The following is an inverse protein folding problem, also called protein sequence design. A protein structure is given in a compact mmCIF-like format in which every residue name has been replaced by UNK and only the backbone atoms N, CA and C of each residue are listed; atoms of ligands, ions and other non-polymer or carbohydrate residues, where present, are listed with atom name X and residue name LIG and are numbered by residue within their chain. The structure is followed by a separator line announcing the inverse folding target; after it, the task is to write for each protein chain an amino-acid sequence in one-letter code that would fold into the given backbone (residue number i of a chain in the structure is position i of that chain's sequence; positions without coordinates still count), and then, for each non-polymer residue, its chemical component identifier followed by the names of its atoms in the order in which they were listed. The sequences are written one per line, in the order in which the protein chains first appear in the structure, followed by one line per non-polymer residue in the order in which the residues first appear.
data_IF_772802285406
#
_entry.id   IF_772802285406
#
_cell.length_a   1.000
_cell.length_b   1.000
_cell.length_c   1.000
_cell.angle_alpha   90.00
_cell.angle_beta   90.00
_cell.angle_gamma   90.00
#
_symmetry.space_group_name_H-M   'P 1'
#
loop_
_entity.id
_entity.type
_entity.pdbx_description
1 polymer ?
#
# COMPACT_ATOMS: atom_id res chain seq x y z
N UNK A 1 -36.98 -23.50 -30.09
CA UNK A 1 -37.00 -22.16 -29.68
C UNK A 1 -37.44 -22.42 -27.88
N UNK A 2 -36.29 -23.02 -26.98
CA UNK A 2 -36.35 -22.93 -25.55
C UNK A 2 -35.72 -21.97 -25.20
N UNK A 3 -36.35 -21.20 -23.99
CA UNK A 3 -36.16 -19.82 -23.02
C UNK A 3 -35.06 -20.20 -22.12
N UNK A 4 -34.08 -19.84 -21.90
CA UNK A 4 -33.12 -20.27 -21.19
C UNK A 4 -33.17 -19.51 -19.96
N UNK A 5 -34.22 -18.94 -18.96
CA UNK A 5 -34.10 -18.21 -18.07
C UNK A 5 -35.09 -18.43 -17.03
N UNK A 6 -35.60 -19.90 -17.10
CA UNK A 6 -36.71 -19.85 -15.91
C UNK A 6 -35.24 -21.41 -15.25
N UNK A 7 -34.34 -20.74 -15.04
CA UNK A 7 -34.10 -21.05 -13.35
C UNK A 7 -34.80 -21.50 -12.08
N UNK A 8 -35.75 -22.47 -11.98
CA UNK A 8 -36.05 -22.80 -10.49
C UNK A 8 -35.06 -22.68 -9.29
N UNK A 9 -35.20 -22.06 -8.58
CA UNK A 9 -34.31 -21.48 -7.26
C UNK A 9 -34.37 -22.69 -6.44
N UNK A 10 -35.56 -23.89 -6.49
CA UNK A 10 -35.48 -25.36 -5.43
C UNK A 10 -35.30 -26.02 -6.57
N UNK A 11 -34.25 -25.99 -8.35
CA UNK A 11 -33.80 -26.85 -8.93
C UNK A 11 -32.74 -28.10 -7.93
N UNK A 12 -32.81 -28.97 -7.30
CA UNK A 12 -31.52 -29.94 -7.34
C UNK A 12 -30.80 -30.48 -8.52
N UNK A 13 -29.63 -30.32 -8.42
CA UNK A 13 -28.62 -30.68 -10.07
C UNK A 13 -28.90 -32.05 -9.74
N UNK A 14 -29.45 -32.84 -10.70
CA UNK A 14 -29.19 -33.87 -11.43
C UNK A 14 -27.87 -34.23 -11.27
N UNK A 15 -27.95 -36.08 -10.57
CA UNK A 15 -26.51 -37.12 -10.45
C UNK A 15 -25.71 -36.67 -11.51
N UNK A 16 -25.90 -36.47 -12.93
CA UNK A 16 -25.37 -36.65 -13.94
C UNK A 16 -24.92 -34.73 -13.94
N UNK A 17 -25.16 -33.99 -13.64
CA UNK A 17 -24.87 -32.60 -13.61
C UNK A 17 -23.80 -32.65 -12.34
N UNK A 18 -24.10 -32.89 -11.73
CA UNK A 18 -22.76 -33.24 -10.16
C UNK A 18 -21.74 -33.91 -10.82
N UNK A 19 -21.83 -35.00 -11.53
CA UNK A 19 -20.70 -35.80 -12.05
C UNK A 19 -20.21 -34.98 -13.13
N UNK A 20 -20.43 -34.18 -13.88
CA UNK A 20 -20.21 -33.28 -15.04
C UNK A 20 -19.35 -31.87 -14.35
N UNK A 21 -19.81 -31.82 -13.27
CA UNK A 21 -19.27 -30.40 -12.28
C UNK A 21 -17.49 -31.09 -11.71
N UNK A 22 -17.82 -32.22 -11.15
CA UNK A 22 -16.54 -32.59 -10.83
C UNK A 22 -15.67 -33.16 -11.39
N UNK A 23 -16.13 -33.79 -12.88
CA UNK A 23 -15.19 -34.05 -13.60
C UNK A 23 -15.01 -32.87 -14.39
N UNK A 24 -15.67 -31.65 -14.49
CA UNK A 24 -14.49 -30.41 -14.99
C UNK A 24 -13.86 -29.71 -14.08
N UNK A 25 -13.99 -30.00 -12.31
CA UNK A 25 -13.43 -29.42 -12.17
C UNK A 25 -11.77 -30.69 -11.93
N UNK A 26 -11.89 -31.83 -11.58
CA UNK A 26 -10.93 -32.63 -11.78
C UNK A 26 -10.03 -32.39 -13.34
N UNK A 27 -10.76 -32.11 -14.30
CA UNK A 27 -9.96 -31.79 -15.74
C UNK A 27 -9.17 -30.24 -15.46
N UNK A 28 -9.51 -29.59 -14.87
CA UNK A 28 -8.93 -28.10 -14.67
C UNK A 28 -7.85 -28.45 -13.50
N UNK A 29 -7.97 -29.10 -12.31
CA UNK A 29 -6.96 -29.62 -11.66
C UNK A 29 -6.08 -30.58 -12.47
N UNK A 30 -6.29 -31.23 -13.14
CA UNK A 30 -5.56 -32.20 -13.69
C UNK A 30 -4.42 -30.98 -14.95
N UNK A 31 -5.12 -30.58 -15.92
CA UNK A 31 -5.06 -29.75 -16.84
C UNK A 31 -3.67 -28.78 -16.05
N UNK A 32 -4.03 -28.10 -14.95
CA UNK A 32 -2.93 -27.03 -13.74
C UNK A 32 -1.90 -27.68 -13.83
N UNK A 33 -1.94 -28.97 -13.01
CA UNK A 33 -1.46 -30.23 -12.76
C UNK A 33 -0.23 -30.78 -13.95
N UNK A 34 -0.97 -30.72 -14.92
CA UNK A 34 0.10 -31.03 -16.49
C UNK A 34 0.40 -29.94 -16.84
N UNK A 35 0.12 -28.56 -16.66
CA UNK A 35 1.34 -27.32 -17.11
C UNK A 35 2.24 -27.36 -16.22
N UNK A 36 1.99 -27.50 -15.11
CA UNK A 36 3.11 -27.77 -13.83
C UNK A 36 4.27 -28.93 -14.34
N UNK A 37 3.76 -29.74 -14.99
CA UNK A 37 4.52 -30.88 -15.50
C UNK A 37 5.71 -30.79 -16.54
N UNK A 38 5.04 -29.78 -17.65
CA UNK A 38 5.55 -29.17 -18.59
C UNK A 38 6.39 -28.46 -18.34
N UNK A 39 6.37 -28.23 -17.45
CA UNK A 39 6.90 -26.54 -17.43
C UNK A 39 8.16 -26.43 -15.72
N UNK A 40 8.50 -27.78 -15.61
CA UNK A 40 9.26 -27.78 -14.06
C UNK A 40 9.68 -27.23 -13.80
N UNK A 41 9.22 -26.42 -12.71
CA UNK A 41 10.27 -25.37 -12.14
C UNK A 41 11.41 -25.28 -11.68
N UNK A 42 12.07 -24.34 -11.99
CA UNK A 42 13.74 -24.46 -11.63
C UNK A 42 14.03 -24.69 -10.33
N UNK A 43 14.94 -25.68 -10.66
CA UNK A 43 15.44 -26.13 -8.82
C UNK A 43 15.45 -24.84 -8.49
N UNK A 44 15.70 -24.21 -8.30
CA UNK A 44 15.87 -22.33 -7.36
C UNK A 44 14.49 -22.17 -7.60
N UNK A 45 13.13 -22.43 -8.33
CA UNK A 45 12.24 -21.54 -7.88
C UNK A 45 11.82 -21.52 -6.20
N UNK A 46 11.67 -20.46 -5.72
CA UNK A 46 11.15 -20.10 -4.53
C UNK A 46 9.93 -21.28 -4.35
N UNK A 47 9.37 -21.57 -3.05
CA UNK A 47 8.83 -22.36 -2.43
C UNK A 47 7.23 -21.11 -2.60
N UNK A 48 6.15 -21.08 -1.82
CA UNK A 48 4.92 -20.23 -1.89
C UNK A 48 5.24 -19.37 -0.67
N UNK A 49 4.87 -18.12 -1.53
CA UNK A 49 5.26 -17.04 -0.75
C UNK A 49 4.80 -16.99 1.21
N UNK A 50 5.29 -16.65 1.97
CA UNK A 50 5.27 -16.88 3.23
C UNK A 50 3.80 -15.93 3.71
N UNK A 51 3.18 -16.45 4.43
CA UNK A 51 2.09 -15.93 4.31
C UNK A 51 2.00 -14.42 5.39
N UNK A 52 2.79 -13.92 6.10
CA UNK A 52 3.30 -12.70 6.46
C UNK A 52 3.20 -11.90 5.11
N UNK A 53 3.99 -12.11 4.20
CA UNK A 53 4.75 -11.21 2.91
C UNK A 53 2.99 -11.30 2.56
N UNK A 54 2.32 -12.30 1.92
CA UNK A 54 1.37 -12.48 1.17
C UNK A 54 0.15 -12.27 1.45
N UNK A 55 0.09 -12.14 2.44
CA UNK A 55 -1.37 -11.63 3.57
C UNK A 55 -1.46 -10.71 4.55
N UNK A 56 -0.91 -10.90 5.60
CA UNK A 56 -0.63 -10.09 6.23
C UNK A 56 -0.39 -8.94 6.35
N UNK A 57 0.79 -8.49 5.49
CA UNK A 57 2.03 -7.21 5.04
C UNK A 57 0.55 -6.98 4.32
N UNK A 58 -0.48 -7.98 3.19
CA UNK A 58 -1.27 -6.70 2.54
C UNK A 58 -2.33 -6.28 3.40
N UNK A 59 -3.15 -7.13 4.31
CA UNK A 59 -4.33 -6.79 4.46
C UNK A 59 -4.25 -5.50 5.74
N UNK A 60 -2.82 -5.62 6.30
CA UNK A 60 -2.51 -4.37 6.80
C UNK A 60 -2.82 -2.82 6.01
N UNK A 61 -1.87 -3.06 4.93
CA UNK A 61 -1.20 -1.91 3.70
C UNK A 61 -2.90 -2.25 3.36
N UNK A 62 -3.96 -2.69 3.38
CA UNK A 62 -5.14 -2.38 2.48
C UNK A 62 -6.00 -1.68 3.86
N UNK A 63 -6.18 -1.85 4.81
CA UNK A 63 -6.66 -0.94 6.02
C UNK A 63 -5.98 0.26 5.85
N UNK A 64 -5.10 0.73 6.00
CA UNK A 64 -4.20 1.78 5.98
C UNK A 64 -4.06 2.67 4.53
N UNK A 65 -4.52 1.91 3.32
CA UNK A 65 -4.53 2.75 2.49
C UNK A 65 -6.23 2.99 2.21
N UNK A 66 -7.39 1.95 2.72
CA UNK A 66 -8.47 2.46 2.63
C UNK A 66 -8.46 3.81 4.00
N UNK A 67 -7.72 3.89 5.10
CA UNK A 67 -7.70 5.36 5.67
C UNK A 67 -7.27 6.39 5.64
N UNK A 68 -6.42 6.29 4.51
CA UNK A 68 -5.70 7.21 3.70
C UNK A 68 -6.32 8.08 2.87
N UNK A 69 -6.64 7.01 2.20
CA UNK A 69 -8.17 7.40 1.01
C UNK A 69 -9.44 8.43 1.62
N UNK A 70 -9.81 8.02 2.73
CA UNK A 70 -11.04 8.60 3.57
C UNK A 70 -10.37 9.92 3.30
N UNK A 71 -9.14 10.19 4.01
CA UNK A 71 -8.31 11.39 4.57
C UNK A 71 -8.31 12.39 3.21
N UNK A 72 -7.56 11.56 1.81
CA UNK A 72 -7.61 12.14 1.10
C UNK A 72 -8.90 12.47 0.52
N UNK A 73 -10.22 12.16 0.12
CA UNK A 73 -11.19 12.38 0.16
C UNK A 73 -11.62 13.38 0.27
N UNK A 74 -11.82 13.58 2.10
CA UNK A 74 -11.75 14.68 2.62
C UNK A 74 -11.32 15.99 2.66
N UNK A 75 -9.68 15.52 2.60
CA UNK A 75 -8.76 16.50 2.02
C UNK A 75 -9.11 17.27 0.68
N UNK A 76 -9.65 16.76 -0.07
CA UNK A 76 -10.56 17.01 -1.30
C UNK A 76 -11.07 18.00 -1.31
N UNK A 77 -12.07 17.35 -0.92
CA UNK A 77 -13.72 18.06 -0.44
C UNK A 77 -13.40 19.61 0.48
N UNK A 78 -12.43 19.46 1.20
CA UNK A 78 -12.43 20.62 1.99
C UNK A 78 -10.90 21.27 1.94
N UNK A 79 -10.66 21.44 0.32
CA UNK A 79 -9.10 21.95 0.16
C UNK A 79 -8.98 23.46 0.30
N UNK A 80 -10.69 24.16 0.16
CA UNK A 80 -10.53 25.61 0.23
C UNK A 80 -10.76 26.09 1.76
N UNK A 81 -11.34 25.25 2.79
CA UNK A 81 -11.13 25.37 3.78
C UNK A 81 -9.75 25.15 4.32
N UNK A 82 -8.87 24.33 4.21
CA UNK A 82 -7.84 23.81 4.24
C UNK A 82 -6.41 25.12 3.98
N UNK A 83 -6.55 25.26 2.64
CA UNK A 83 -5.83 26.43 1.74
C UNK A 83 -6.21 27.67 3.45
N UNK A 84 -7.06 28.27 3.34
CA UNK A 84 -7.10 29.35 3.86
C UNK A 84 -6.92 29.58 5.45
N UNK A 85 -7.16 28.38 6.24
CA UNK A 85 -6.98 27.93 7.47
C UNK A 85 -5.27 28.04 7.48
N UNK A 86 -4.33 26.98 6.69
CA UNK A 86 -3.00 26.81 6.72
C UNK A 86 -2.52 28.47 6.13
N UNK A 87 -3.01 29.36 5.15
CA UNK A 87 -2.34 30.57 5.03
C UNK A 87 -2.59 31.69 6.14
N UNK A 88 -3.84 31.53 6.83
CA UNK A 88 -3.75 32.32 8.43
C UNK A 88 -2.70 32.08 9.62
N UNK A 89 -2.95 30.49 9.31
CA UNK A 89 -1.39 29.80 10.30
C UNK A 89 -0.16 30.57 9.63
N UNK A 90 0.22 30.56 8.52
CA UNK A 90 1.40 30.86 7.59
C UNK A 90 1.35 32.60 8.02
N UNK A 91 0.64 33.35 7.88
CA UNK A 91 0.12 34.74 8.51
C UNK A 91 0.80 34.78 9.43
N UNK A 92 -0.11 33.84 10.59
CA UNK A 92 0.42 34.20 12.09
C UNK A 92 2.12 33.78 12.48
N UNK A 93 2.20 33.06 12.01
CA UNK A 93 3.96 32.90 11.84
C UNK A 93 4.57 33.94 11.30
N UNK A 94 4.15 34.35 10.81
CA UNK A 94 4.42 35.52 9.46
C UNK A 94 4.50 36.35 10.72
N UNK A 95 4.25 37.34 11.39
CA UNK A 95 3.96 38.37 11.99
C UNK A 95 5.01 37.85 13.71
N UNK A 96 4.75 36.37 13.88
CA UNK A 96 5.62 36.36 15.11
C UNK A 96 7.34 36.05 15.08
N UNK A 97 7.42 35.95 13.63
CA UNK A 97 9.46 35.71 13.23
C UNK A 97 9.47 36.43 12.30
N UNK A 98 9.85 38.12 11.98
CA UNK A 98 9.30 38.68 10.98
C UNK A 98 11.42 38.45 10.39
N UNK A 99 12.30 37.84 10.42
CA UNK A 99 13.04 38.00 9.68
C UNK A 99 13.30 36.63 8.61
N UNK A 100 13.51 37.36 7.55
CA UNK A 100 13.38 36.13 6.50
C UNK A 100 12.63 35.59 6.27
N UNK A 101 11.30 36.34 6.13
CA UNK A 101 10.15 34.72 5.74
C UNK A 101 9.66 35.71 4.21
N UNK A 102 9.08 34.79 4.00
CA UNK A 102 8.32 34.89 2.66
C UNK A 102 7.12 36.21 2.54
N UNK A 103 7.15 36.94 0.77
CA UNK A 103 6.42 37.56 0.98
C UNK A 103 5.03 37.07 0.98
N UNK A 104 4.07 38.26 1.16
CA UNK A 104 2.41 37.75 1.23
C UNK A 104 2.12 36.88 -0.13
N UNK A 105 2.43 37.06 -0.99
CA UNK A 105 2.18 36.59 -2.07
C UNK A 105 2.86 35.23 -2.29
N UNK A 106 4.29 35.15 -1.90
CA UNK A 106 4.37 33.70 -1.48
C UNK A 106 4.03 32.71 -0.41
N UNK A 107 3.53 33.50 0.33
CA UNK A 107 2.44 32.45 1.49
C UNK A 107 1.20 31.98 0.77
N UNK A 108 0.41 32.99 -0.50
CA UNK A 108 -0.89 32.85 -1.20
C UNK A 108 -0.50 31.18 -1.91
N UNK A 109 0.98 31.25 -2.45
CA UNK A 109 1.19 30.47 -3.35
C UNK A 109 2.15 29.06 -2.83
N UNK A 110 2.34 29.18 -1.65
CA UNK A 110 2.24 27.83 -0.66
C UNK A 110 1.39 26.86 -0.24
N UNK A 111 0.35 27.82 0.49
CA UNK A 111 -1.18 28.12 1.09
C UNK A 111 -1.82 27.08 0.04
N UNK A 112 -1.53 27.21 -1.32
CA UNK A 112 -2.81 26.78 -2.76
C UNK A 112 -2.11 25.90 -3.20
N UNK A 113 -0.29 25.19 -3.34
CA UNK A 113 0.42 24.29 -3.81
C UNK A 113 0.18 23.12 -3.02
N UNK A 114 0.25 23.12 -0.99
CA UNK A 114 0.63 22.39 -0.19
C UNK A 114 -0.03 21.30 0.36
N UNK A 115 -1.34 21.83 0.21
CA UNK A 115 -2.29 20.90 0.54
C UNK A 115 -2.37 19.75 -0.84
N UNK A 116 -2.81 20.37 -2.16
CA UNK A 116 -2.96 20.24 -3.05
C UNK A 116 -1.48 18.86 -3.29
N UNK A 117 -0.44 19.02 -2.99
CA UNK A 117 0.76 18.41 -3.43
C UNK A 117 0.50 17.57 -2.55
N UNK A 118 0.63 17.49 -1.30
CA UNK A 118 0.10 16.59 0.02
C UNK A 118 -0.92 15.49 -0.40
N UNK A 119 -2.06 15.86 -0.95
CA UNK A 119 -3.04 14.68 -1.27
C UNK A 119 -2.27 14.25 -2.55
N UNK A 120 -1.35 14.78 -3.92
CA UNK A 120 -1.61 14.19 -4.34
C UNK A 120 -0.28 12.90 -4.33
N UNK A 121 0.72 13.09 -3.04
CA UNK A 121 1.95 12.75 -2.67
C UNK A 121 1.53 10.81 -1.82
N UNK A 122 0.11 11.48 -1.17
CA UNK A 122 -0.22 10.84 -0.64
C UNK A 122 -0.80 9.25 -1.53
N UNK A 123 -1.23 9.84 -2.68
CA UNK A 123 -1.93 8.53 -3.40
C UNK A 123 -0.68 8.43 -4.02
N UNK A 124 0.44 8.76 -4.18
CA UNK A 124 1.46 8.15 -5.25
C UNK A 124 2.41 7.18 -4.18
N UNK A 125 2.33 7.61 -3.17
CA UNK A 125 3.00 6.87 -1.69
C UNK A 125 1.95 5.38 -2.00
N UNK A 126 0.64 5.62 -1.37
CA UNK A 126 0.35 4.22 -1.91
C UNK A 126 -0.18 3.54 -2.82
N UNK A 127 0.08 4.03 -3.85
CA UNK A 127 0.50 3.42 -4.60
C UNK A 127 1.35 2.72 -5.16
N UNK A 128 2.75 3.38 -5.23
CA UNK A 128 4.03 2.57 -5.04
C UNK A 128 4.20 1.55 -4.41
N UNK A 129 3.64 1.77 -2.71
CA UNK A 129 4.21 0.95 -2.22
C UNK A 129 3.23 -0.32 -2.44
N UNK A 130 2.00 0.02 -2.73
CA UNK A 130 1.17 -1.17 -3.32
C UNK A 130 1.95 -2.42 -4.37
N UNK A 131 2.35 -1.66 -5.99
CA UNK A 131 2.82 -1.85 -6.56
C UNK A 131 4.32 -2.96 -6.40
N UNK A 132 5.01 -1.84 -5.28
CA UNK A 132 6.31 -2.92 -5.09
C UNK A 132 5.90 -3.53 -3.75
N UNK A 133 4.55 -4.21 -3.12
CA UNK A 133 4.27 -5.19 -1.83
C UNK A 133 3.81 -6.19 -3.27
N UNK A 134 3.31 -5.92 -4.10
CA UNK A 134 2.87 -6.97 -4.84
C UNK A 134 3.96 -7.97 -5.56
N UNK A 135 5.02 -6.45 -6.37
CA UNK A 135 6.11 -7.03 -7.36
C UNK A 135 7.29 -7.71 -6.09
N UNK A 136 7.16 -7.09 -4.95
CA UNK A 136 8.15 -8.51 -4.05
C UNK A 136 7.63 -9.67 -3.87
N UNK A 137 6.61 -10.21 -3.66
CA UNK A 137 5.80 -11.47 -3.90
C UNK A 137 5.24 -12.08 -4.87
N UNK A 138 5.02 -11.42 -6.25
CA UNK A 138 5.02 -11.74 -7.95
C UNK A 138 6.60 -12.24 -8.27
N UNK A 139 7.57 -11.42 -8.24
CA UNK A 139 9.03 -11.72 -8.67
C UNK A 139 10.15 -12.22 -7.53
N UNK A 140 9.50 -12.36 -6.44
CA UNK A 140 10.53 -12.88 -5.23
C UNK A 140 11.70 -11.64 -5.31
N UNK A 141 11.35 -10.56 -4.76
CA UNK A 141 12.78 -9.52 -5.30
C UNK A 141 12.58 -9.07 -4.16
N UNK A 142 14.01 -8.91 -3.25
CA UNK A 142 14.65 -8.24 -2.14
C UNK A 142 14.95 -6.69 -2.68
N UNK A 143 14.95 -6.45 -3.87
CA UNK A 143 15.18 -5.14 -3.99
C UNK A 143 13.66 -4.29 -4.03
N UNK A 144 12.60 -5.43 -4.50
CA UNK A 144 11.33 -4.48 -4.75
C UNK A 144 10.59 -4.55 -3.24
N UNK A 145 10.97 -5.13 -2.43
CA UNK A 145 10.44 -5.90 -0.73
C UNK A 145 11.46 -4.00 -0.01
N UNK A 146 12.86 -3.56 -0.57
CA UNK A 146 13.39 -2.76 -0.12
C UNK A 146 12.65 -0.98 -0.71
N UNK A 147 12.27 -1.36 -1.97
CA UNK A 147 11.62 0.07 -2.19
C UNK A 147 10.27 0.01 -1.63
N UNK A 148 9.64 -0.76 -2.07
CA UNK A 148 8.30 -0.77 -0.36
C UNK A 148 8.38 -0.40 0.73
N UNK A 149 9.69 -0.50 1.39
CA UNK A 149 10.16 -0.19 2.84
C UNK A 149 10.05 1.29 2.98
N UNK A 150 11.16 1.40 2.32
CA UNK A 150 11.59 3.12 1.45
C UNK A 150 10.40 3.91 1.56
N UNK A 151 9.33 3.37 0.78
CA UNK A 151 8.17 4.29 0.45
C UNK A 151 7.49 4.52 1.76
N UNK A 152 7.41 3.39 2.09
CA UNK A 152 6.22 3.14 3.77
C UNK A 152 7.14 3.93 4.73
N UNK A 153 8.31 4.06 5.05
CA UNK A 153 9.27 4.58 5.67
C UNK A 153 9.14 6.52 5.50
N UNK A 154 9.35 6.82 4.41
CA UNK A 154 8.92 8.07 3.85
C UNK A 154 7.70 8.13 3.98
N UNK A 155 6.64 7.57 3.73
CA UNK A 155 4.95 8.08 4.35
C UNK A 155 4.66 8.22 5.92
N UNK A 156 5.35 7.53 6.49
CA UNK A 156 5.38 7.52 7.86
C UNK A 156 6.06 8.78 8.61
N UNK A 157 6.63 9.11 8.07
CA UNK A 157 7.27 10.80 7.84
C UNK A 157 6.28 12.09 7.68
N UNK A 158 5.71 11.62 6.58
CA UNK A 158 4.82 12.79 5.78
C UNK A 158 3.45 12.58 6.60
N UNK A 159 3.04 11.85 7.26
CA UNK A 159 1.89 11.61 7.52
C UNK A 159 1.90 12.64 9.00
N UNK A 160 2.56 12.55 9.69
CA UNK A 160 2.07 13.09 11.38
C UNK A 160 2.61 14.83 10.64
N UNK A 161 3.24 15.02 9.61
CA UNK A 161 3.69 16.34 9.30
C UNK A 161 2.30 16.73 8.73
N UNK A 162 1.76 16.01 7.87
CA UNK A 162 0.64 16.14 6.86
C UNK A 162 -1.47 16.41 8.19
N UNK A 163 -0.36 15.81 8.74
CA UNK A 163 -1.47 15.69 9.74
C UNK A 163 -1.68 16.99 11.22
N UNK A 164 -0.28 17.78 11.22
CA UNK A 164 -0.53 18.82 11.88
C UNK A 164 -0.51 19.86 10.93
N UNK A 165 -0.20 19.66 9.75
CA UNK A 165 -0.02 21.04 8.60
C UNK A 165 -1.46 21.31 8.01
N UNK A 166 -2.30 20.27 7.72
CA UNK A 166 -3.39 20.19 7.01
C UNK A 166 -4.88 19.75 7.82
N UNK A 167 -4.85 19.13 8.80
CA UNK A 167 -5.81 18.74 9.46
C UNK A 167 -6.21 18.71 10.96
N UNK A 168 -5.52 19.58 11.66
CA UNK A 168 -5.21 19.88 13.26
C UNK A 168 -5.69 21.13 13.20
N UNK A 169 -7.16 21.02 12.86
CA UNK A 169 -7.67 22.72 12.68
C UNK A 169 -8.77 22.57 13.79
N UNK A 170 -9.24 23.06 14.82
CA UNK A 170 -10.52 23.23 15.22
C UNK A 170 -12.15 23.37 14.50
N UNK A 171 -11.78 23.60 13.34
CA UNK A 171 -12.74 23.92 12.61
C UNK A 171 -13.12 22.54 11.85
N UNK A 172 -11.69 21.56 11.41
CA UNK A 172 -11.85 20.37 10.35
C UNK A 172 -12.48 19.28 11.69
N UNK A 173 -13.12 18.37 11.28
CA UNK A 173 -13.60 17.40 11.71
C UNK A 173 -12.49 16.17 12.14
N UNK A 174 -12.34 15.52 13.86
CA UNK A 174 -11.25 14.98 14.45
C UNK A 174 -11.14 13.94 14.02
N UNK A 175 -12.18 13.16 13.39
CA UNK A 175 -11.81 11.81 13.25
C UNK A 175 -10.70 11.70 12.23
N UNK A 176 -10.42 12.71 11.00
CA UNK A 176 -8.98 12.85 10.04
C UNK A 176 -8.01 12.45 11.02
N UNK A 177 -7.68 13.35 12.09
CA UNK A 177 -6.53 13.02 12.72
C UNK A 177 -5.91 11.63 13.38
N UNK A 178 -7.54 11.26 13.63
CA UNK A 178 -7.29 9.69 14.38
C UNK A 178 -7.47 8.86 13.06
N UNK A 179 -7.78 9.03 12.10
CA UNK A 179 -7.70 8.01 10.72
C UNK A 179 -6.46 7.48 10.60
N UNK A 180 -5.64 9.22 10.08
CA UNK A 180 -4.30 9.11 9.91
C UNK A 180 -3.46 8.47 11.06
N UNK A 181 -3.42 8.81 11.92
CA UNK A 181 -2.69 7.64 13.00
C UNK A 181 -3.00 6.44 12.64
N UNK A 182 -4.31 5.80 12.63
CA UNK A 182 -5.01 4.37 12.84
C UNK A 182 -3.68 4.46 10.98
N UNK A 183 -3.88 5.00 10.20
CA UNK A 183 -3.39 5.14 8.78
C UNK A 183 -1.29 3.89 8.94
N UNK A 184 -1.16 5.46 9.73
CA UNK A 184 0.34 5.01 10.31
C UNK A 184 0.56 3.98 10.90
N UNK A 185 -0.19 3.55 12.01
CA UNK A 185 -0.23 1.99 12.76
C UNK A 185 -0.11 1.03 12.01
N UNK A 186 -1.14 0.93 10.93
CA UNK A 186 -1.21 -0.10 10.10
C UNK A 186 -0.07 -0.14 9.03
N UNK A 187 0.10 1.02 8.21
CA UNK A 187 1.85 1.32 7.79
C UNK A 187 2.55 0.27 8.39
N UNK A 188 2.88 1.05 9.69
CA UNK A 188 4.15 -0.06 10.42
C UNK A 188 3.97 -1.25 10.24
N UNK A 189 2.78 -1.57 11.11
CA UNK A 189 2.88 -2.86 11.41
C UNK A 189 3.03 -3.81 9.47
N UNK A 190 2.44 -3.59 8.33
CA UNK A 190 2.55 -3.79 7.10
C UNK A 190 3.92 -4.05 7.01
N UNK A 191 5.10 -2.85 7.20
CA UNK A 191 6.14 -3.02 6.95
C UNK A 191 6.86 -4.06 7.76
N UNK A 192 6.60 -4.34 9.19
CA UNK A 192 7.16 -4.95 10.23
C UNK A 192 6.76 -6.39 9.52
N UNK A 193 5.47 -6.70 8.97
CA UNK A 193 5.45 -7.98 8.87
C UNK A 193 5.89 -8.33 7.61
N UNK A 194 6.65 -7.74 6.65
CA UNK A 194 7.81 -7.81 5.61
C UNK A 194 9.28 -7.66 5.88
N UNK A 195 9.37 -7.67 7.64
CA UNK A 195 10.69 -8.18 7.90
C UNK A 195 10.98 -9.08 8.87
N UNK A 196 9.72 -9.61 8.91
CA UNK A 196 9.92 -11.13 9.67
C UNK A 196 10.85 -12.02 9.24
N UNK A 197 11.77 -12.77 10.10
CA UNK A 197 12.89 -13.84 9.29
C UNK A 197 12.15 -14.91 8.70
N UNK A 198 10.87 -15.17 8.20
CA UNK A 198 10.82 -16.19 7.56
C UNK A 198 10.67 -15.47 5.83
N UNK A 199 10.39 -13.90 6.28
CA UNK A 199 10.18 -13.19 4.51
C UNK A 199 11.56 -13.38 4.53
N UNK A 200 13.11 -12.83 5.32
CA UNK A 200 14.14 -12.80 4.95
C UNK A 200 15.00 -14.36 4.38
N UNK A 201 14.10 -15.02 5.19
CA UNK A 201 15.08 -16.51 4.70
C UNK A 201 14.17 -16.46 3.15
N UNK A 202 13.40 -16.60 3.18
CA UNK A 202 12.29 -16.75 1.45
C UNK A 202 13.27 -15.98 0.66
N UNK A 203 13.25 -14.79 0.88
CA UNK A 203 14.01 -13.90 -0.41
C UNK A 203 15.34 -14.06 -0.69
N UNK A 204 15.80 -13.86 -2.02
CA UNK A 204 17.18 -14.05 -2.17
C UNK A 204 18.19 -13.29 -1.25
N UNK A 205 19.08 -14.43 -1.35
CA UNK A 205 20.63 -13.83 -0.66
C UNK A 205 20.69 -12.56 -1.21
N UNK A 206 21.51 -11.58 -0.44
CA UNK A 206 21.49 -10.06 -1.03
C UNK A 206 22.93 -10.87 -1.51
N UNK A 207 23.00 -10.15 -2.73
CA UNK A 207 24.03 -9.82 -3.81
C UNK A 207 25.36 -8.75 -3.40
N UNK A 208 24.67 -8.59 -2.04
CA UNK A 208 26.24 -7.05 -1.65
C UNK A 208 27.60 -8.23 -1.49
N UNK A 209 28.30 -8.20 -1.98
CA UNK A 209 29.41 -9.08 -1.74
C UNK A 209 29.98 -8.65 -0.08
N UNK A 210 29.77 -9.60 0.92
CA UNK A 210 30.24 -9.51 2.15
C UNK A 210 32.32 -9.20 2.25
N UNK A 211 32.21 -8.03 2.13
CA UNK A 211 33.80 -7.85 2.20
C UNK A 211 34.47 -8.55 3.12
N UNK A 212 33.86 -9.32 3.78
CA UNK A 212 34.66 -10.33 4.66
C UNK A 212 35.08 -11.32 3.94
N UNK A 213 34.31 -11.71 2.77
CA UNK A 213 34.98 -12.42 2.34
C UNK A 213 36.16 -12.57 1.18
N UNK A 214 36.05 -11.65 1.39
CA UNK A 214 37.32 -10.54 0.30
C UNK A 214 38.56 -10.37 1.19
N UNK A 215 38.65 -10.51 2.34
CA UNK A 215 39.83 -10.17 3.14
C UNK A 215 40.01 -11.63 3.83
N UNK A 216 38.90 -12.91 3.14
CA UNK A 216 39.82 -14.14 3.40
C UNK A 216 39.91 -14.84 2.37
N UNK A 217 40.17 -14.10 1.27
CA UNK A 217 40.33 -14.85 0.03
C UNK A 217 41.98 -14.33 -0.61
N UNK A 218 42.59 -13.16 0.05
CA UNK A 218 43.78 -13.09 0.15
C UNK A 218 45.04 -13.50 1.07
#
# INVERSE_FOLDING_TARGET
MIDPTSEDPDRRPSQAELDAQDLAELQRTSADRDRANLYPKPPTAPGPAPAALALHARVAFWGAAAAGLVCVVYGAINLGAIRDLLRDRMLADAVATPKGQPNAGQIDTFASVLPVAGLIITVLFLLGAYLFLRAAVTHHSRNCRNFFLTIVVLNLMCIPVGLDLFFRYPSLWSGTVVLGWIQFALLLVSAVMTLRRVVDRWLPESTRMRPTRMLRAR
#
